data_IF_215104852974
#
_entry.id   IF_215104852974
#
_cell.length_a   1.000
_cell.length_b   1.000
_cell.length_c   1.000
_cell.angle_alpha   90.00
_cell.angle_beta   90.00
_cell.angle_gamma   90.00
#
_symmetry.space_group_name_H-M   'P 1'
#
loop_
_entity.id
_entity.type
_entity.pdbx_description
1 polymer ?
#
# COMPACT_ATOMS: atom_id res chain seq x y z
N UNK A 1 17.44 22.56 -12.91
CA UNK A 1 17.52 21.15 -13.32
C UNK A 1 17.01 20.34 -11.83
N UNK A 2 17.82 21.07 -11.18
CA UNK A 2 17.72 20.89 -9.15
C UNK A 2 16.20 20.22 -8.33
N UNK A 3 15.70 21.56 -9.63
CA UNK A 3 14.07 22.03 -9.20
C UNK A 3 12.98 21.44 -9.21
N UNK A 4 12.68 20.42 -9.66
CA UNK A 4 12.07 18.86 -10.23
C UNK A 4 11.84 18.02 -9.08
N UNK A 5 13.10 17.82 -8.51
CA UNK A 5 13.55 16.81 -7.95
C UNK A 5 13.21 16.88 -6.26
N UNK A 6 12.93 18.34 -5.83
CA UNK A 6 12.15 18.58 -4.49
C UNK A 6 10.77 19.07 -4.88
N UNK A 7 10.20 18.82 -6.09
CA UNK A 7 8.79 19.70 -6.59
C UNK A 7 8.04 18.76 -5.55
N UNK A 8 6.80 19.60 -4.87
CA UNK A 8 5.63 18.69 -4.66
C UNK A 8 4.79 18.55 -5.66
N UNK A 9 4.00 17.21 -5.32
CA UNK A 9 2.42 17.47 -6.09
C UNK A 9 1.55 18.04 -4.95
N UNK A 10 0.67 19.14 -5.91
CA UNK A 10 0.01 19.43 -4.93
C UNK A 10 -1.27 18.35 -4.81
N UNK A 11 -2.30 18.80 -3.82
CA UNK A 11 -2.92 17.80 -3.41
C UNK A 11 -4.37 18.02 -4.59
N UNK A 12 -4.69 19.09 -5.09
CA UNK A 12 -5.65 19.43 -5.91
C UNK A 12 -5.40 18.32 -7.20
N UNK A 13 -4.56 18.55 -7.95
CA UNK A 13 -4.25 17.45 -8.88
C UNK A 13 -3.86 15.82 -8.48
N UNK A 14 -3.62 15.20 -7.32
CA UNK A 14 -4.31 14.08 -7.18
C UNK A 14 -5.52 13.92 -6.63
N UNK A 15 -6.51 14.50 -5.89
CA UNK A 15 -8.07 14.23 -6.24
C UNK A 15 -8.65 14.08 -7.28
N UNK A 16 -8.21 15.47 -8.45
CA UNK A 16 -8.39 15.22 -9.56
C UNK A 16 -8.16 13.77 -10.76
N UNK A 17 -7.15 13.49 -10.34
CA UNK A 17 -6.94 11.96 -10.61
C UNK A 17 -7.72 10.51 -10.45
N UNK A 18 -8.18 10.86 -9.42
CA UNK A 18 -8.97 10.01 -8.59
C UNK A 18 -10.80 9.94 -9.38
N UNK A 19 -11.08 11.42 -9.40
CA UNK A 19 -12.27 11.55 -10.26
C UNK A 19 -12.92 11.27 -11.48
N UNK A 20 -11.64 10.67 -12.26
CA UNK A 20 -12.38 9.71 -13.54
C UNK A 20 -13.85 9.08 -13.50
N UNK A 21 -14.68 9.98 -14.38
CA UNK A 21 -16.18 8.88 -14.40
C UNK A 21 -15.99 7.63 -14.99
N UNK A 22 -14.66 6.79 -15.52
CA UNK A 22 -14.78 5.30 -15.91
C UNK A 22 -14.01 4.82 -14.86
N UNK A 23 -13.83 5.39 -13.23
CA UNK A 23 -13.21 4.85 -12.32
C UNK A 23 -14.20 3.66 -11.58
N UNK A 24 -13.24 2.78 -10.63
CA UNK A 24 -14.14 1.39 -10.46
C UNK A 24 -15.13 1.85 -9.63
N UNK A 25 -16.41 1.20 -8.93
CA UNK A 25 -17.24 1.60 -7.68
C UNK A 25 -16.96 1.36 -6.34
N UNK A 26 -17.20 2.21 -5.71
CA UNK A 26 -16.92 2.44 -4.53
C UNK A 26 -17.31 1.52 -3.53
N UNK A 27 -16.92 0.07 -3.21
CA UNK A 27 -17.92 -0.62 -2.69
C UNK A 27 -17.36 -1.44 -1.50
N UNK A 28 -16.14 -1.06 -1.28
CA UNK A 28 -15.18 -1.83 -0.38
C UNK A 28 -15.31 -0.59 1.18
N UNK A 29 -15.86 -1.50 1.96
CA UNK A 29 -15.93 -1.17 3.54
C UNK A 29 -14.84 -1.42 4.67
N UNK A 30 -15.11 -0.90 5.82
CA UNK A 30 -14.25 -1.06 6.70
C UNK A 30 -13.78 -2.24 7.13
N UNK A 31 -14.57 -3.48 7.16
CA UNK A 31 -14.12 -4.28 6.91
C UNK A 31 -13.05 -5.22 6.15
N UNK A 32 -13.40 -4.84 4.54
CA UNK A 32 -12.95 -5.25 3.54
C UNK A 32 -11.57 -4.66 3.56
N UNK A 33 -11.42 -3.72 3.77
CA UNK A 33 -10.31 -2.67 4.26
C UNK A 33 -9.14 -3.34 5.23
N UNK A 34 -9.30 -4.00 6.66
CA UNK A 34 -9.08 -4.63 7.37
C UNK A 34 -8.44 -6.07 6.58
N UNK A 35 -9.34 -6.63 5.89
CA UNK A 35 -8.98 -7.91 5.10
C UNK A 35 -7.90 -7.43 4.30
N UNK A 36 -8.07 -7.26 3.78
CA UNK A 36 -6.95 -6.58 2.48
C UNK A 36 -5.72 -5.97 3.20
N UNK A 37 -5.79 -5.38 4.72
CA UNK A 37 -4.16 -5.11 5.18
C UNK A 37 -3.20 -6.24 5.33
N UNK A 38 -4.69 -7.13 6.09
CA UNK A 38 -4.04 -8.78 6.65
C UNK A 38 -3.63 -9.21 5.62
N UNK A 39 -4.22 -9.43 4.53
CA UNK A 39 -3.72 -10.50 2.91
C UNK A 39 -2.59 -9.62 2.64
N UNK A 40 -1.84 -8.35 2.97
CA UNK A 40 -0.86 -7.32 2.21
C UNK A 40 0.19 -7.74 3.39
N UNK A 41 0.13 -7.65 4.52
CA UNK A 41 1.36 -7.52 5.41
C UNK A 41 1.29 -9.37 5.48
N UNK A 42 0.49 -10.13 5.85
CA UNK A 42 0.89 -11.28 5.85
C UNK A 42 1.87 -12.06 4.99
N UNK A 43 2.59 -12.79 4.61
CA UNK A 43 3.44 -12.79 3.18
C UNK A 43 4.78 -13.81 3.78
N UNK A 44 5.21 -14.01 2.91
CA UNK A 44 6.72 -14.66 2.84
C UNK A 44 7.75 -14.31 3.97
N UNK A 45 7.76 -12.80 4.29
CA UNK A 45 8.51 -12.03 5.52
C UNK A 45 8.25 -12.84 7.10
N UNK A 46 7.17 -13.25 7.27
CA UNK A 46 6.81 -13.86 8.58
C UNK A 46 7.03 -15.02 8.75
N UNK A 47 7.13 -16.01 7.83
CA UNK A 47 7.26 -17.57 7.82
C UNK A 47 9.02 -17.95 7.29
N UNK A 48 9.68 -16.72 6.45
CA UNK A 48 11.19 -17.04 6.00
C UNK A 48 11.51 -16.46 7.76
N UNK A 49 11.30 -14.74 8.18
CA UNK A 49 12.19 -14.37 9.15
C UNK A 49 12.18 -15.01 10.41
N UNK A 50 10.86 -15.50 10.95
CA UNK A 50 10.59 -16.41 12.03
C UNK A 50 11.03 -17.61 11.91
N UNK A 51 11.12 -18.28 10.67
CA UNK A 51 11.79 -19.66 10.44
C UNK A 51 12.83 -19.96 10.96
N UNK A 52 13.89 -18.90 9.75
CA UNK A 52 15.76 -19.05 10.36
C UNK A 52 15.59 -18.58 11.46
N UNK A 53 14.77 -17.16 12.25
CA UNK A 53 15.26 -16.96 13.57
C UNK A 53 15.13 -18.16 14.42
N UNK A 54 13.91 -19.01 14.18
CA UNK A 54 13.98 -20.28 15.40
C UNK A 54 14.81 -21.63 14.94
N UNK A 55 14.99 -21.47 13.71
CA UNK A 55 16.53 -22.23 13.07
C UNK A 55 17.48 -22.23 13.79
N UNK A 56 17.94 -21.03 14.79
CA UNK A 56 18.80 -19.92 15.19
C UNK A 56 20.05 -19.78 14.03
N UNK A 57 19.70 -19.62 12.74
CA UNK A 57 20.59 -18.95 11.69
C UNK A 57 20.84 -17.51 12.00
N UNK A 58 20.23 -16.57 13.17
CA UNK A 58 20.56 -15.60 12.83
C UNK A 58 22.14 -14.93 13.80
#
# INVERSE_FOLDING_TARGET
MFRSLFSRKPIADLVAETEDPKGLRRELGPFDLIMLAIGAVIGAGIFSSIGTAAAGEV
#
